data_IF_005573844598
#
_entry.id   IF_005573844598
#
_cell.length_a   1.000
_cell.length_b   1.000
_cell.length_c   1.000
_cell.angle_alpha   90.00
_cell.angle_beta   90.00
_cell.angle_gamma   90.00
#
_symmetry.space_group_name_H-M   'P 1'
#
loop_
_entity.id
_entity.type
_entity.pdbx_description
1 polymer ?
#
# COMPACT_ATOMS: atom_id res chain seq x y z
N UNK A 1 -5.92 -6.88 15.21
CA UNK A 1 -5.90 -7.00 13.63
C UNK A 1 -6.07 -5.49 13.30
N UNK A 2 -5.34 -4.57 13.11
CA UNK A 2 -5.29 -2.88 12.50
C UNK A 2 -5.47 -2.64 11.57
N UNK A 3 -4.83 -3.45 10.38
CA UNK A 3 -4.86 -3.02 9.24
C UNK A 3 -6.83 -2.34 8.71
N UNK A 4 -7.66 -3.02 8.68
CA UNK A 4 -8.97 -1.71 8.46
C UNK A 4 -9.07 -0.99 9.38
N UNK A 5 -8.44 -0.30 9.89
CA UNK A 5 -8.96 1.63 10.78
C UNK A 5 -7.51 1.77 9.92
N UNK A 6 -6.83 1.89 9.25
CA UNK A 6 -5.87 2.57 8.87
C UNK A 6 -6.66 3.90 7.71
N UNK A 7 -6.05 4.67 7.70
CA UNK A 7 -6.65 5.84 7.17
C UNK A 7 -5.13 6.35 5.98
N UNK A 8 -4.35 5.93 6.34
CA UNK A 8 -2.74 6.02 5.84
C UNK A 8 -1.67 5.18 6.16
N UNK A 9 -0.99 4.16 5.15
CA UNK A 9 0.08 3.84 5.44
C UNK A 9 1.45 4.16 5.46
N UNK A 10 2.39 4.04 6.21
CA UNK A 10 3.76 4.73 5.91
C UNK A 10 4.65 3.26 6.30
N UNK A 11 4.96 3.00 4.90
CA UNK A 11 5.70 1.38 4.89
C UNK A 11 7.29 1.86 5.02
N UNK A 12 7.85 1.30 5.92
CA UNK A 12 9.59 1.69 6.41
C UNK A 12 9.87 0.88 5.65
N UNK A 13 10.94 0.90 4.32
CA UNK A 13 11.72 -0.07 4.03
C UNK A 13 13.32 0.15 3.79
N UNK A 14 13.75 -0.85 4.21
CA UNK A 14 15.72 -0.10 4.27
C UNK A 14 16.24 0.21 2.18
N UNK A 15 16.96 0.88 2.72
CA UNK A 15 17.62 1.22 1.92
C UNK A 15 18.69 0.52 0.75
N UNK A 16 19.31 -0.53 1.89
CA UNK A 16 20.42 -1.58 1.78
C UNK A 16 19.83 -2.65 0.93
N UNK A 17 18.71 -3.31 0.93
CA UNK A 17 18.31 -3.95 0.18
C UNK A 17 17.01 -3.24 -0.76
N UNK A 18 16.93 -4.26 -2.10
CA UNK A 18 16.10 -4.66 -3.06
C UNK A 18 14.52 -4.52 -2.52
N UNK A 19 13.46 -4.31 -2.86
CA UNK A 19 11.94 -4.12 -3.06
C UNK A 19 11.95 -5.96 -2.91
N UNK A 20 11.60 -6.62 -1.87
CA UNK A 20 11.35 -7.94 -1.40
C UNK A 20 10.31 -8.09 -1.75
N UNK A 21 9.71 -9.79 -2.25
CA UNK A 21 8.65 -10.59 -2.37
C UNK A 21 7.81 -9.97 -1.59
N UNK A 22 7.69 -10.42 -0.56
CA UNK A 22 7.47 -9.95 1.09
C UNK A 22 6.61 -8.24 0.96
N UNK A 23 7.75 -7.34 0.93
CA UNK A 23 7.31 -5.59 0.94
C UNK A 23 6.15 -5.74 -0.43
N UNK A 24 6.21 -6.54 -1.30
CA UNK A 24 5.13 -6.46 -2.80
C UNK A 24 3.90 -6.61 -2.10
N UNK A 25 3.95 -8.13 -1.31
CA UNK A 25 2.70 -8.98 -0.68
C UNK A 25 2.14 -8.10 0.28
N UNK A 26 2.86 -7.34 1.28
CA UNK A 26 2.26 -6.36 2.38
C UNK A 26 1.70 -4.72 1.36
N UNK A 27 2.73 -4.20 0.19
CA UNK A 27 1.57 -3.07 -0.46
C UNK A 27 0.36 -3.82 -1.09
N UNK A 28 0.28 -4.51 -2.14
CA UNK A 28 -0.97 -5.34 -2.14
C UNK A 28 -2.07 -5.62 -1.33
N UNK A 29 -1.33 -6.02 0.01
CA UNK A 29 -2.44 -6.21 1.16
C UNK A 29 -3.29 -4.90 1.73
N UNK A 30 -1.95 -3.75 1.96
CA UNK A 30 -2.27 -2.85 2.44
C UNK A 30 -3.12 -2.26 1.51
N UNK A 31 -3.33 -2.19 -0.02
CA UNK A 31 -3.90 -1.53 -1.15
C UNK A 31 -5.20 -1.79 -0.85
N UNK A 32 -5.74 -2.98 0.09
CA UNK A 32 -7.19 -3.68 -0.15
C UNK A 32 -7.99 -2.24 1.05
N UNK A 33 -7.34 -1.76 1.88
CA UNK A 33 -7.41 -1.12 3.53
C UNK A 33 -7.42 -0.06 3.38
N UNK A 34 -6.41 0.72 2.63
CA UNK A 34 -6.19 2.23 2.64
C UNK A 34 -5.72 2.30 1.04
N UNK A 35 -6.41 3.46 0.31
CA UNK A 35 -5.83 4.36 -0.54
C UNK A 35 -4.34 4.69 -0.41
N UNK A 36 -4.42 5.09 1.00
CA UNK A 36 -2.48 6.27 0.97
C UNK A 36 -2.09 5.51 1.49
N UNK A 37 -1.19 5.49 0.71
CA UNK A 37 0.73 4.39 0.95
C UNK A 37 2.05 5.05 0.61
N UNK A 38 2.82 5.40 1.88
CA UNK A 38 3.73 6.12 1.04
C UNK A 38 4.88 5.50 1.60
N UNK A 39 5.71 5.32 0.85
CA UNK A 39 7.20 4.54 1.23
C UNK A 39 8.39 5.09 1.67
N UNK A 40 9.08 4.91 2.83
CA UNK A 40 9.81 5.42 3.38
C UNK A 40 11.08 4.58 3.89
N UNK A 41 12.42 4.89 2.82
CA UNK A 41 13.53 4.45 2.38
C UNK A 41 14.43 4.68 3.47
N UNK A 42 14.37 3.86 4.42
CA UNK A 42 15.48 4.29 5.61
C UNK A 42 16.94 4.05 5.80
N UNK A 43 17.83 4.13 6.52
CA UNK A 43 18.72 4.00 6.32
C UNK A 43 19.49 4.95 5.45
N UNK A 44 19.55 5.74 4.80
CA UNK A 44 19.65 6.47 3.44
C UNK A 44 21.24 7.49 4.12
N UNK A 45 21.72 7.71 4.73
CA UNK A 45 23.01 7.69 5.71
C UNK A 45 24.19 6.80 5.40
N UNK A 46 23.53 5.39 4.67
CA UNK A 46 25.02 4.48 3.73
C UNK A 46 24.97 4.97 2.58
N UNK A 47 24.03 5.93 2.05
CA UNK A 47 24.38 6.02 0.67
C UNK A 47 24.46 7.56 0.29
N UNK A 48 25.66 8.07 -0.43
CA UNK A 48 25.75 8.76 -1.28
C UNK A 48 24.38 9.58 -2.19
N UNK A 49 24.89 11.08 -1.97
CA UNK A 49 23.45 11.47 -2.56
C UNK A 49 22.86 11.22 -4.05
N UNK A 50 24.27 10.57 -4.80
CA UNK A 50 23.96 9.80 -6.01
C UNK A 50 23.35 8.74 -5.93
N UNK A 51 23.58 7.95 -4.89
CA UNK A 51 23.16 6.53 -4.96
C UNK A 51 21.45 6.62 -4.48
N UNK A 52 21.36 7.25 -3.48
CA UNK A 52 19.90 7.72 -2.65
C UNK A 52 19.13 8.21 -4.11
N UNK A 53 19.57 8.97 -5.05
CA UNK A 53 18.98 9.11 -6.19
C UNK A 53 18.45 7.61 -7.11
N UNK A 54 19.51 6.97 -7.06
CA UNK A 54 19.81 6.09 -7.94
C UNK A 54 18.72 4.94 -7.26
N UNK A 55 18.48 4.08 -5.96
CA UNK A 55 17.38 3.77 -5.37
C UNK A 55 16.64 4.09 -5.27
N UNK A 56 16.11 5.63 -5.46
CA UNK A 56 14.62 6.07 -5.62
C UNK A 56 14.04 5.78 -6.96
N UNK A 57 15.00 5.87 -8.05
CA UNK A 57 14.86 5.33 -9.28
C UNK A 57 14.40 3.77 -9.59
N UNK A 58 15.41 2.84 -9.08
CA UNK A 58 14.96 1.76 -8.65
C UNK A 58 13.65 1.16 -8.06
N UNK A 59 13.51 1.85 -7.04
CA UNK A 59 12.04 1.55 -6.38
C UNK A 59 11.47 2.14 -7.09
N UNK A 60 11.01 3.36 -7.91
CA UNK A 60 10.15 3.44 -8.87
C UNK A 60 9.66 2.80 -9.58
N UNK A 61 10.76 2.24 -10.51
CA UNK A 61 10.54 1.35 -11.92
C UNK A 61 10.01 -0.02 -11.29
N UNK A 62 10.83 -0.54 -10.22
CA UNK A 62 10.10 -2.08 -9.72
C UNK A 62 8.56 -1.97 -9.35
N UNK A 63 8.14 -0.65 -8.43
CA UNK A 63 6.78 -0.63 -8.05
C UNK A 63 6.20 -0.11 -9.59
N UNK A 64 6.11 0.50 -10.03
CA UNK A 64 5.65 0.07 -11.87
C UNK A 64 5.37 -0.45 -12.60
N UNK A 65 6.62 -1.58 -12.36
CA UNK A 65 6.96 -3.06 -13.03
C UNK A 65 5.51 -4.60 -12.48
N UNK A 66 5.99 -4.12 -11.70
CA UNK A 66 5.05 -4.67 -10.10
C UNK A 66 3.82 -4.65 -9.96
N UNK A 67 3.74 -3.08 -9.49
CA UNK A 67 2.07 -2.55 -9.09
C UNK A 67 1.20 -1.62 -9.76
N UNK A 68 1.78 -1.14 -10.83
CA UNK A 68 1.33 -0.32 -12.03
C UNK A 68 0.64 0.80 -11.45
N UNK A 69 1.70 1.20 -10.43
CA UNK A 69 1.07 2.47 -10.24
C UNK A 69 2.41 3.12 -9.35
N UNK A 70 2.07 4.78 -9.35
CA UNK A 70 3.16 4.88 -8.37
C UNK A 70 2.49 5.73 -7.20
N UNK A 71 4.05 5.23 -6.21
CA UNK A 71 3.88 5.77 -5.11
C UNK A 71 4.58 6.75 -4.30
N UNK A 72 3.96 7.73 -3.52
CA UNK A 72 5.32 8.81 -2.59
C UNK A 72 6.52 8.09 -2.42
N UNK A 73 7.68 8.14 -2.63
CA UNK A 73 8.56 7.91 -1.92
C UNK A 73 9.36 8.81 -1.09
N UNK A 74 10.06 8.64 -0.05
CA UNK A 74 10.86 9.49 1.25
C UNK A 74 11.69 9.07 1.50
N UNK A 75 13.04 9.85 1.56
CA UNK A 75 14.47 9.22 2.12
C UNK A 75 14.22 9.76 3.62
N UNK A 76 14.95 8.46 4.76
CA UNK A 76 15.07 9.00 5.95
C UNK A 76 16.09 8.10 6.48
N UNK A 77 16.57 8.95 7.34
CA UNK A 77 17.68 8.47 8.57
C UNK A 77 17.48 8.98 9.73
N UNK A 78 17.81 8.49 10.50
CA UNK A 78 17.78 8.56 11.95
C UNK A 78 19.35 8.84 12.67
N UNK A 79 20.63 8.98 11.51
CA UNK A 79 21.89 9.06 12.11
C UNK A 79 22.59 10.56 11.37
N UNK A 80 21.87 10.51 10.35
CA UNK A 80 22.36 12.19 9.41
C UNK A 80 21.12 12.45 9.60
N UNK A 81 21.02 14.15 9.49
CA UNK A 81 20.61 15.17 8.84
C UNK A 81 18.58 14.61 9.35
N UNK A 82 18.97 14.15 11.01
CA UNK A 82 17.33 13.57 11.75
C UNK A 82 16.40 14.77 11.30
N UNK A 83 16.57 16.01 12.17
CA UNK A 83 15.49 16.55 11.92
C UNK A 83 15.27 17.23 10.64
N UNK A 84 16.10 17.46 9.44
CA UNK A 84 15.70 18.02 8.24
C UNK A 84 14.23 16.78 7.58
N UNK A 85 14.98 15.24 8.04
CA UNK A 85 14.27 14.35 7.34
C UNK A 85 12.78 13.94 8.10
N UNK A 86 12.98 14.76 9.11
CA UNK A 86 11.97 14.59 10.32
C UNK A 86 10.49 15.93 9.91
N UNK A 87 11.34 17.07 9.30
CA UNK A 87 10.63 18.58 9.10
C UNK A 87 9.87 18.01 7.87
N UNK A 88 10.59 17.18 7.04
CA UNK A 88 10.69 16.99 5.45
C UNK A 88 9.01 15.83 5.78
N UNK A 89 8.98 14.99 6.64
CA UNK A 89 7.81 13.78 6.66
C UNK A 89 6.65 14.87 7.09
N UNK A 90 6.88 15.41 8.03
CA UNK A 90 6.10 16.60 9.31
C UNK A 90 5.13 17.24 8.06
N UNK A 91 5.64 18.44 6.87
CA UNK A 91 5.38 19.27 6.49
C UNK A 91 4.50 18.68 5.38
N UNK A 92 5.48 17.08 4.53
CA UNK A 92 4.78 16.96 3.28
C UNK A 92 4.51 15.38 3.51
N UNK A 93 3.62 15.07 4.70
CA UNK A 93 2.79 14.12 5.01
C UNK A 93 1.61 14.06 6.07
N UNK A 94 2.47 14.42 6.89
CA UNK A 94 1.24 14.66 8.60
C UNK A 94 0.91 15.95 8.38
N UNK A 95 1.11 17.07 8.11
CA UNK A 95 0.52 18.31 7.85
C UNK A 95 -0.87 18.35 6.51
N UNK A 96 -0.69 17.60 5.52
CA UNK A 96 -2.06 17.66 4.22
C UNK A 96 -3.02 16.58 4.92
N UNK A 97 -2.24 15.64 5.70
CA UNK A 97 -3.34 14.84 6.23
C UNK A 97 -4.00 15.24 7.48
N UNK A 98 -3.56 16.42 7.97
CA UNK A 98 -4.44 16.99 9.14
C UNK A 98 -5.46 18.22 8.62
N UNK A 99 -4.96 18.62 7.62
CA UNK A 99 -5.77 19.73 6.99
C UNK A 99 -6.99 18.87 6.38
N UNK A 100 -6.56 17.85 5.81
CA UNK A 100 -7.49 17.58 4.49
C UNK A 100 -8.45 16.78 5.43
N UNK A 101 -8.47 16.32 6.45
CA UNK A 101 -9.06 15.33 7.10
C UNK A 101 -10.52 14.73 6.55
N UNK A 102 -11.20 15.89 6.25
CA UNK A 102 -13.01 15.35 5.75
C UNK A 102 -12.77 14.81 4.83
N UNK A 103 -11.74 15.73 3.81
CA UNK A 103 -11.87 14.74 2.28
C UNK A 103 -11.15 13.47 2.22
N UNK A 104 -9.93 13.28 2.81
CA UNK A 104 -9.23 12.37 3.04
C UNK A 104 -9.85 10.99 3.96
N UNK A 105 -10.89 11.39 4.92
CA UNK A 105 -11.85 10.70 5.38
C UNK A 105 -12.67 10.00 4.06
N UNK A 106 -13.35 11.06 3.33
CA UNK A 106 -14.40 10.42 2.74
C UNK A 106 -13.81 9.59 1.43
N UNK A 107 -12.92 9.75 0.94
CA UNK A 107 -11.76 9.23 -0.24
C UNK A 107 -11.08 7.38 1.10
N UNK A 108 -11.45 7.49 1.97
CA UNK A 108 -10.89 6.75 3.08
C UNK A 108 -12.32 5.68 2.96
N UNK A 109 -13.53 6.41 3.03
CA UNK A 109 -14.78 5.18 3.40
C UNK A 109 -14.94 5.20 1.91
N UNK A 110 -15.14 5.94 1.09
CA UNK A 110 -15.39 5.34 -0.67
C UNK A 110 -14.55 3.88 -0.83
N UNK A 111 -13.16 3.94 -0.66
CA UNK A 111 -12.28 3.20 -1.01
C UNK A 111 -12.64 1.65 -0.09
N UNK A 112 -13.39 1.71 1.18
CA UNK A 112 -13.73 1.09 1.96
C UNK A 112 -15.03 0.19 1.32
N UNK A 113 -16.06 1.15 1.82
CA UNK A 113 -17.29 0.53 0.78
C UNK A 113 -16.76 -0.44 -0.59
N UNK A 114 -16.20 0.53 -1.53
CA UNK A 114 -16.11 0.03 -2.65
C UNK A 114 -15.44 -1.87 -2.18
N UNK A 115 -14.39 -1.82 -1.62
CA UNK A 115 -13.51 -3.18 -1.32
C UNK A 115 -14.40 -3.93 -0.65
N UNK A 116 -15.96 -3.74 -0.03
CA UNK A 116 -16.31 -4.70 1.12
C UNK A 116 -17.36 -4.88 -0.32
N UNK A 117 -17.98 -4.14 -1.16
CA UNK A 117 -18.60 -4.44 -2.46
C UNK A 117 -18.08 -5.74 -2.95
N UNK A 118 -16.78 -5.86 -3.87
CA UNK A 118 -16.65 -6.33 -4.31
C UNK A 118 -16.21 -7.57 -3.73
N UNK A 119 -15.64 -8.00 -2.18
CA UNK A 119 -15.50 -9.16 -1.37
C UNK A 119 -16.91 -9.77 -1.38
N UNK A 120 -18.26 -8.51 -0.92
CA UNK A 120 -19.66 -9.70 -1.36
C UNK A 120 -20.19 -10.02 -2.38
N UNK A 121 -19.50 -9.18 -3.86
CA UNK A 121 -19.58 -9.99 -4.87
C UNK A 121 -19.21 -11.25 -5.75
N UNK A 122 -17.54 -11.24 -4.97
CA UNK A 122 -16.86 -12.50 -5.00
C UNK A 122 -17.78 -13.17 -4.41
N UNK A 123 -17.75 -13.39 -2.99
CA UNK A 123 -18.83 -14.42 -2.27
C UNK A 123 -20.06 -15.25 -2.86
N UNK A 124 -20.40 -14.09 -3.53
CA UNK A 124 -22.12 -14.71 -3.96
C UNK A 124 -21.96 -15.60 -5.59
N UNK A 125 -20.69 -15.11 -6.26
CA UNK A 125 -20.50 -15.30 -7.38
C UNK A 125 -20.11 -17.05 -7.05
N UNK A 126 -19.41 -17.18 -5.79
CA UNK A 126 -18.44 -18.84 -5.69
C UNK A 126 -19.88 -19.27 -5.18
N UNK A 127 -20.40 -18.52 -4.46
CA UNK A 127 -21.90 -19.66 -4.09
C UNK A 127 -23.02 -19.75 -5.06
N UNK A 128 -23.34 -18.89 -5.95
CA UNK A 128 -23.91 -19.49 -7.45
C UNK A 128 -23.46 -20.73 -7.99
N UNK A 129 -21.66 -20.48 -8.53
CA UNK A 129 -20.76 -21.43 -8.78
C UNK A 129 -21.57 -23.14 -8.17
N UNK A 130 -21.33 -22.87 -6.86
CA UNK A 130 -21.40 -23.87 -5.82
C UNK A 130 -22.49 -24.50 -6.29
N UNK A 131 -23.67 -23.74 -6.14
CA UNK A 131 -25.09 -24.36 -6.28
C UNK A 131 -25.64 -25.06 -7.53
N UNK A 132 -24.71 -24.09 -8.69
CA UNK A 132 -24.99 -24.68 -9.85
C UNK A 132 -24.40 -26.08 -10.22
N UNK A 133 -23.36 -26.45 -9.49
CA UNK A 133 -22.16 -27.76 -9.61
C UNK A 133 -22.98 -28.96 -8.81
N UNK A 134 -23.91 -28.24 -7.71
CA UNK A 134 -24.49 -29.28 -6.83
C UNK A 134 -25.99 -29.73 -7.69
N UNK A 135 -26.67 -28.86 -8.14
CA UNK A 135 -27.86 -29.06 -8.89
C UNK A 135 -27.20 -29.96 -10.47
N UNK A 136 -26.19 -29.91 -10.81
CA UNK A 136 -25.39 -30.62 -12.14
C UNK A 136 -25.43 -31.86 -11.90
N UNK A 137 -24.25 -32.11 -10.42
CA UNK A 137 -23.87 -33.24 -9.75
C UNK A 137 -25.59 -34.46 -9.39
N UNK A 138 -26.10 -33.52 -8.92
CA UNK A 138 -27.99 -34.46 -8.57
C UNK A 138 -28.57 -34.88 -9.84
N UNK A 139 -28.33 -34.14 -11.01
CA UNK A 139 -28.89 -34.32 -12.39
C UNK A 139 -28.39 -35.81 -12.67
N UNK A 140 -27.16 -35.69 -12.58
CA UNK A 140 -26.14 -36.82 -12.94
C UNK A 140 -26.14 -38.53 -12.03
N UNK A 141 -26.54 -38.02 -10.88
CA UNK A 141 -27.30 -39.38 -10.18
C UNK A 141 -27.79 -40.13 -10.30
N UNK A 142 -29.48 -39.22 -10.89
CA UNK A 142 -30.83 -39.95 -11.26
C UNK A 142 -30.40 -40.63 -12.55
#
# INVERSE_FOLDING_TARGET
NWLPEVGCALLAISSDRPLAENDLQLIRDLRKHTPKIVLLLTKVDLLSQAQQKEVVHFFRTALQKELHEEFPIFLYSIRSETEQWKERVESEIFHPLSINRKEELGNILQHKVQSLGEGCLSYLEIALKTSLQADLNREQLK
#
